data_IF_866097562253
#
_entry.id   IF_866097562253
#
_cell.length_a   1.000
_cell.length_b   1.000
_cell.length_c   1.000
_cell.angle_alpha   90.00
_cell.angle_beta   90.00
_cell.angle_gamma   90.00
#
_symmetry.space_group_name_H-M   'P 1'
#
loop_
_entity.id
_entity.type
_entity.pdbx_description
1 polymer ?
#
# COMPACT_ATOMS: atom_id res chain seq x y z
N UNK A 1 -3.70 -2.97 -33.32
CA UNK A 1 -2.54 -2.62 -32.76
C UNK A 1 -2.75 -2.34 -31.35
N UNK A 2 -2.57 -3.05 -30.07
CA UNK A 2 -3.12 -3.28 -29.02
C UNK A 2 -2.38 -1.93 -28.01
N UNK A 3 -3.43 -1.20 -26.99
CA UNK A 3 -3.36 -0.19 -26.24
C UNK A 3 -2.46 -0.47 -25.21
N UNK A 4 -1.04 0.82 -25.07
CA UNK A 4 0.00 -0.25 -24.31
C UNK A 4 -0.38 -0.79 -22.57
N UNK A 5 -1.86 -0.10 -22.22
CA UNK A 5 -1.91 -0.46 -20.90
C UNK A 5 -2.76 -1.58 -21.52
N UNK A 6 -3.51 -2.12 -21.99
CA UNK A 6 -4.12 -3.42 -22.59
C UNK A 6 -3.60 -4.36 -22.62
N UNK A 7 -2.01 -3.76 -23.46
CA UNK A 7 -1.09 -4.75 -23.70
C UNK A 7 -0.48 -5.15 -22.14
N UNK A 8 0.09 -4.32 -21.27
CA UNK A 8 0.59 -4.39 -19.78
C UNK A 8 -0.55 -5.34 -18.88
N UNK A 9 -1.72 -4.79 -19.08
CA UNK A 9 -3.10 -6.05 -17.92
C UNK A 9 -2.60 -7.30 -18.94
N UNK A 10 -2.69 -7.44 -19.96
CA UNK A 10 -2.89 -8.67 -20.54
C UNK A 10 -1.43 -9.98 -20.26
N UNK A 11 -0.55 -9.19 -20.09
CA UNK A 11 0.95 -9.77 -19.77
C UNK A 11 1.12 -9.77 -18.40
N UNK A 12 0.49 -9.19 -17.57
CA UNK A 12 0.63 -9.29 -16.08
C UNK A 12 -0.17 -10.87 -15.31
N UNK A 13 0.49 -11.79 -14.91
CA UNK A 13 -0.26 -12.88 -14.26
C UNK A 13 0.19 -13.21 -12.74
N UNK A 14 -0.25 -13.77 -12.13
CA UNK A 14 -0.18 -13.79 -10.65
C UNK A 14 1.20 -15.03 -10.74
N UNK A 15 2.51 -14.81 -10.05
CA UNK A 15 3.69 -15.49 -9.91
C UNK A 15 3.62 -16.55 -9.16
N UNK A 16 3.90 -17.71 -9.46
CA UNK A 16 3.82 -19.33 -8.58
C UNK A 16 5.11 -19.65 -7.90
N UNK A 17 6.20 -18.86 -8.24
CA UNK A 17 7.75 -18.92 -7.96
C UNK A 17 8.48 -17.86 -8.19
N UNK A 18 9.28 -17.23 -6.84
CA UNK A 18 10.11 -16.33 -7.49
C UNK A 18 11.50 -16.87 -7.63
N UNK A 19 12.26 -16.23 -8.51
CA UNK A 19 13.79 -15.99 -8.08
C UNK A 19 14.29 -15.16 -6.91
N UNK A 20 15.01 -16.21 -5.75
CA UNK A 20 15.68 -15.08 -4.65
C UNK A 20 16.79 -14.68 -4.56
N UNK A 21 17.34 -14.71 -5.70
CA UNK A 21 18.40 -14.14 -6.23
C UNK A 21 18.28 -12.77 -6.70
N UNK A 22 16.70 -12.33 -7.21
CA UNK A 22 16.43 -10.97 -7.75
C UNK A 22 15.95 -10.18 -6.72
N UNK A 23 16.73 -9.48 -6.78
CA UNK A 23 16.01 -7.91 -6.18
C UNK A 23 15.21 -7.21 -7.15
N UNK A 24 14.39 -6.15 -6.27
CA UNK A 24 14.06 -5.21 -6.69
C UNK A 24 14.87 -3.95 -6.61
N UNK A 25 15.01 -2.84 -7.85
CA UNK A 25 15.97 -1.91 -7.39
C UNK A 25 15.23 -0.78 -6.01
N UNK A 26 15.98 -0.24 -5.72
CA UNK A 26 15.59 0.87 -5.11
C UNK A 26 14.85 2.09 -5.75
N UNK A 27 14.75 2.37 -6.94
CA UNK A 27 14.54 2.67 -7.73
C UNK A 27 13.17 2.43 -8.14
N UNK A 28 12.85 1.62 -8.69
CA UNK A 28 11.76 0.69 -8.87
C UNK A 28 11.07 0.60 -7.20
N UNK A 29 11.40 0.44 -6.56
CA UNK A 29 10.54 0.04 -4.96
C UNK A 29 10.47 1.78 -4.76
N UNK A 30 10.76 2.85 -4.92
CA UNK A 30 10.41 4.00 -4.75
C UNK A 30 9.53 4.62 -5.51
N UNK A 31 9.21 3.76 -6.94
CA UNK A 31 8.07 4.07 -8.13
C UNK A 31 6.92 3.43 -7.47
N UNK A 32 6.94 2.51 -6.70
CA UNK A 32 5.86 1.91 -6.36
C UNK A 32 5.42 2.14 -5.22
N UNK A 33 6.25 2.54 -4.29
CA UNK A 33 6.14 3.22 -2.78
C UNK A 33 4.86 4.42 -2.91
N UNK A 34 5.46 4.97 -3.98
CA UNK A 34 4.88 6.31 -4.62
C UNK A 34 3.56 6.29 -5.52
N UNK A 35 3.44 5.25 -6.22
CA UNK A 35 2.26 5.11 -6.75
C UNK A 35 1.60 4.57 -5.97
N UNK A 36 1.99 4.06 -4.75
CA UNK A 36 0.75 3.30 -3.92
C UNK A 36 0.55 4.44 -2.53
N UNK A 37 1.02 5.33 -2.42
CA UNK A 37 0.87 6.59 -1.55
C UNK A 37 -0.15 7.32 -2.63
N UNK A 38 -0.08 7.36 -3.62
CA UNK A 38 -1.47 8.69 -4.54
C UNK A 38 -2.61 7.79 -4.99
N UNK A 39 -2.37 6.40 -4.74
CA UNK A 39 -3.94 5.87 -4.74
C UNK A 39 -5.00 6.88 -4.15
N UNK A 40 -6.12 7.20 -4.91
CA UNK A 40 -7.71 7.87 -4.27
C UNK A 40 -8.07 7.08 -3.17
N UNK A 41 -9.04 7.83 -2.50
CA UNK A 41 -9.67 6.99 -1.16
C UNK A 41 -11.20 7.90 -1.10
N UNK A 42 -12.15 7.59 -0.85
CA UNK A 42 -13.22 8.11 -0.54
C UNK A 42 -12.82 9.68 0.79
N UNK A 43 -13.05 10.63 0.02
CA UNK A 43 -12.97 11.61 1.29
C UNK A 43 -11.71 12.03 1.23
N UNK A 44 -10.42 11.33 0.61
CA UNK A 44 -9.53 11.57 0.73
C UNK A 44 -8.50 10.93 2.21
N UNK A 45 -9.74 9.86 2.75
CA UNK A 45 -9.34 9.32 4.01
C UNK A 45 -8.10 8.66 4.26
N UNK A 46 -8.12 7.98 3.34
CA UNK A 46 -6.71 6.97 3.00
C UNK A 46 -6.23 6.18 4.60
N UNK A 47 -7.80 5.59 4.99
CA UNK A 47 -7.50 4.51 6.02
C UNK A 47 -6.56 3.44 5.61
N UNK A 48 -5.71 3.27 5.57
CA UNK A 48 -4.80 2.46 5.35
C UNK A 48 -3.31 2.32 5.87
N UNK A 49 -2.46 1.37 6.11
CA UNK A 49 -1.02 1.70 5.86
C UNK A 49 -0.49 0.45 5.04
N UNK A 50 0.90 0.41 3.81
CA UNK A 50 1.48 -0.18 3.78
C UNK A 50 2.67 -0.36 4.61
N UNK A 51 2.72 -2.01 4.70
CA UNK A 51 3.89 -2.40 5.35
C UNK A 51 4.90 -3.27 4.44
N UNK A 52 5.86 -2.23 3.89
CA UNK A 52 6.96 -3.39 3.23
C UNK A 52 7.77 -4.22 3.87
N UNK A 53 7.89 -5.10 3.77
CA UNK A 53 8.62 -6.53 4.37
C UNK A 53 9.91 -6.87 3.16
N UNK A 54 11.31 -6.43 3.90
CA UNK A 54 12.44 -6.26 2.83
C UNK A 54 13.32 -6.70 3.85
N UNK A 55 14.00 -6.59 4.89
CA UNK A 55 14.51 -7.36 5.61
C UNK A 55 14.52 -9.08 5.97
N UNK A 56 15.60 -9.66 6.07
CA UNK A 56 15.53 -11.13 6.14
C UNK A 56 14.66 -11.58 7.42
N UNK A 57 15.15 -10.77 8.40
CA UNK A 57 14.08 -11.07 9.74
C UNK A 57 12.77 -10.50 9.82
N UNK A 58 12.73 -9.63 8.67
CA UNK A 58 11.37 -9.28 8.69
C UNK A 58 10.26 -9.87 7.84
N UNK A 59 11.26 -10.79 6.18
CA UNK A 59 10.63 -11.89 5.97
C UNK A 59 10.41 -13.17 6.78
N UNK A 60 11.24 -13.22 7.96
CA UNK A 60 11.32 -14.51 8.17
C UNK A 60 10.26 -14.68 9.32
N UNK A 61 9.82 -13.42 9.84
CA UNK A 61 9.07 -12.95 10.87
C UNK A 61 7.16 -12.96 10.40
N UNK A 62 7.13 -13.00 8.88
CA UNK A 62 5.78 -12.78 8.16
C UNK A 62 5.92 -14.37 7.43
N UNK A 63 6.89 -15.45 7.40
CA UNK A 63 7.29 -16.46 7.17
C UNK A 63 6.15 -17.69 8.32
N UNK A 64 6.64 -17.43 9.42
CA UNK A 64 6.23 -17.94 9.99
C UNK A 64 4.91 -17.36 10.54
N UNK A 65 4.22 -16.83 10.16
CA UNK A 65 2.47 -16.46 10.22
C UNK A 65 1.97 -16.96 9.56
N UNK A 66 2.34 -18.34 8.85
CA UNK A 66 1.81 -19.60 7.79
C UNK A 66 1.67 -20.70 8.64
N UNK A 67 2.41 -20.59 9.89
CA UNK A 67 2.71 -21.86 10.40
C UNK A 67 1.14 -22.66 10.83
N UNK A 68 0.21 -22.19 10.39
CA UNK A 68 -1.15 -22.88 10.92
C UNK A 68 -2.03 -23.55 9.87
N UNK A 69 -2.15 -22.04 8.73
CA UNK A 69 -2.62 -22.17 7.38
C UNK A 69 -1.60 -21.46 6.16
N UNK A 70 -2.31 -21.42 4.96
CA UNK A 70 -2.12 -21.28 3.69
C UNK A 70 -0.55 -21.26 3.51
N UNK A 71 -0.45 -22.79 3.87
CA UNK A 71 1.72 -23.08 3.51
C UNK A 71 1.87 -22.85 2.35
N UNK A 72 0.88 -23.37 1.42
CA UNK A 72 1.09 -23.16 0.11
C UNK A 72 1.73 -21.71 -0.43
N UNK A 73 1.41 -20.54 0.10
CA UNK A 73 2.22 -19.69 -0.07
C UNK A 73 3.27 -19.30 0.95
N UNK A 74 3.58 -20.02 1.67
CA UNK A 74 4.87 -19.54 2.42
C UNK A 74 6.00 -19.80 2.22
N UNK A 75 6.40 -20.79 0.90
CA UNK A 75 7.62 -20.35 0.35
C UNK A 75 7.44 -18.98 -0.15
N UNK A 76 6.74 -18.36 -1.08
CA UNK A 76 6.96 -16.61 -1.07
C UNK A 76 7.50 -15.77 -0.23
N UNK A 77 6.99 -15.97 1.20
CA UNK A 77 7.47 -15.16 2.34
C UNK A 77 9.15 -14.64 2.21
N UNK A 78 10.09 -15.92 1.93
CA UNK A 78 11.58 -15.61 1.70
C UNK A 78 12.13 -15.32 0.34
N UNK A 79 10.83 -15.82 -0.70
CA UNK A 79 11.82 -16.04 -1.78
C UNK A 79 11.79 -14.87 -2.76
N UNK A 80 10.66 -13.94 -2.23
CA UNK A 80 10.00 -12.75 -2.87
C UNK A 80 10.81 -11.30 -2.75
N UNK A 81 11.36 -10.42 -3.59
CA UNK A 81 12.37 -9.53 -3.11
C UNK A 81 11.55 -8.87 -2.04
N UNK A 82 10.16 -8.43 -2.24
CA UNK A 82 9.27 -7.63 -0.83
C UNK A 82 8.18 -8.45 -0.59
N UNK A 83 7.14 -8.22 -0.09
CA UNK A 83 5.94 -8.47 0.67
C UNK A 83 5.45 -7.10 0.62
N UNK A 84 4.54 -6.37 0.47
CA UNK A 84 3.55 -5.55 1.42
C UNK A 84 2.22 -5.85 1.59
N UNK A 85 2.02 -5.65 2.67
CA UNK A 85 0.90 -6.08 3.61
C UNK A 85 -0.03 -4.41 3.31
N UNK A 86 -1.04 -5.00 2.90
CA UNK A 86 -2.22 -3.60 2.91
C UNK A 86 -3.22 -4.05 4.07
N UNK A 87 -2.71 -3.10 5.14
CA UNK A 87 -3.81 -2.92 6.20
C UNK A 87 -4.78 -2.00 5.97
N UNK A 88 -5.81 -2.06 6.42
CA UNK A 88 -6.77 -0.88 7.05
C UNK A 88 -6.79 -0.85 8.53
N UNK A 89 -7.28 0.72 8.87
CA UNK A 89 -7.57 0.97 9.74
C UNK A 89 -8.93 0.70 10.83
N UNK A 90 -9.54 -0.55 11.19
CA UNK A 90 -11.01 -0.90 11.38
C UNK A 90 -11.65 0.16 12.07
N UNK A 91 -10.68 1.45 12.68
CA UNK A 91 -11.43 2.06 13.41
C UNK A 91 -10.87 3.67 13.41
N UNK A 92 -11.22 3.66 12.15
CA UNK A 92 -11.50 5.05 11.49
C UNK A 92 -11.94 6.31 12.44
N UNK A 93 -11.59 7.16 13.10
CA UNK A 93 -12.32 8.32 13.65
C UNK A 93 -12.09 9.56 13.41
N UNK A 94 -13.02 10.42 13.59
CA UNK A 94 -12.71 11.95 13.46
C UNK A 94 -11.27 12.78 13.45
N UNK A 95 -10.93 12.14 14.72
CA UNK A 95 -9.79 12.71 15.32
C UNK A 95 -8.55 12.33 13.84
N UNK A 96 -8.76 10.83 13.91
CA UNK A 96 -7.48 10.12 12.31
C UNK A 96 -7.95 10.87 11.38
N UNK A 97 -9.07 11.30 10.95
CA UNK A 97 -10.10 12.06 9.68
C UNK A 97 -9.13 13.64 9.70
N UNK A 98 -9.08 14.13 11.12
CA UNK A 98 -8.71 15.42 11.23
C UNK A 98 -6.74 16.18 11.05
N UNK A 99 -6.57 14.84 11.16
CA UNK A 99 -4.68 14.78 10.86
C UNK A 99 -4.61 14.56 9.18
N UNK A 100 -5.61 14.00 8.79
CA UNK A 100 -5.13 13.85 7.14
C UNK A 100 -5.80 15.16 6.49
N UNK A 101 -6.63 16.09 7.17
CA UNK A 101 -7.24 17.44 6.52
C UNK A 101 -5.65 18.53 7.25
N UNK A 102 -5.42 17.69 8.27
CA UNK A 102 -3.98 18.89 8.71
C UNK A 102 -3.02 18.76 8.04
N UNK A 103 -2.91 17.12 6.99
CA UNK A 103 -1.77 17.25 6.48
C UNK A 103 -2.16 17.65 4.74
N UNK A 104 -3.35 18.09 4.43
CA UNK A 104 -4.09 18.77 2.75
C UNK A 104 -3.74 20.15 3.31
N UNK A 105 -4.18 20.89 4.36
CA UNK A 105 -4.06 21.88 4.56
C UNK A 105 -2.37 22.63 4.56
N UNK A 106 -1.45 22.06 5.19
CA UNK A 106 0.03 22.39 5.28
C UNK A 106 0.44 21.57 4.18
N UNK A 107 0.21 21.28 3.32
CA UNK A 107 0.35 21.00 2.39
C UNK A 107 0.48 21.77 0.49
N UNK A 108 -0.96 22.86 1.25
CA UNK A 108 -1.14 23.83 0.71
C UNK A 108 -2.50 22.94 -0.79
N UNK A 109 -2.92 22.24 -0.74
CA UNK A 109 -4.31 21.33 -2.07
C UNK A 109 -5.42 21.47 -1.08
N UNK A 110 -5.33 22.17 0.30
CA UNK A 110 -6.79 22.51 0.89
C UNK A 110 -6.21 24.16 1.52
N UNK A 111 -6.95 24.98 1.10
CA UNK A 111 -7.01 26.13 1.85
C UNK A 111 -7.36 25.76 3.46
N UNK A 112 -6.86 26.43 4.16
CA UNK A 112 -7.10 26.64 5.53
C UNK A 112 -8.52 27.26 6.23
N UNK A 113 -9.32 28.18 5.03
CA UNK A 113 -10.88 28.82 5.53
C UNK A 113 -11.47 27.76 4.84
N UNK A 114 -11.37 26.30 4.50
CA UNK A 114 -11.99 25.33 4.08
C UNK A 114 -11.98 24.32 4.86
N UNK A 115 -10.83 24.00 6.12
CA UNK A 115 -11.22 23.27 6.96
C UNK A 115 -12.56 22.48 7.27
N UNK A 116 -12.80 23.35 8.22
CA UNK A 116 -14.25 22.42 8.87
C UNK A 116 -15.48 22.28 7.98
N UNK A 117 -15.20 23.08 6.75
CA UNK A 117 -16.24 22.22 5.71
C UNK A 117 -15.79 21.12 4.77
N UNK A 118 -14.28 20.83 4.94
CA UNK A 118 -14.10 19.42 4.45
C UNK A 118 -13.93 17.96 5.74
N UNK A 119 -14.18 18.90 7.21
CA UNK A 119 -13.96 17.80 8.48
C UNK A 119 -15.27 17.61 8.49
N UNK A 120 -16.80 18.29 7.73
CA UNK A 120 -17.81 17.72 7.82
C UNK A 120 -18.08 16.78 6.53
N UNK A 121 -17.19 15.99 5.66
CA UNK A 121 -16.98 15.11 4.86
C UNK A 121 -16.99 13.59 5.99
N UNK A 122 -16.60 13.63 7.04
CA UNK A 122 -16.30 12.79 8.03
C UNK A 122 -17.82 11.66 8.23
N UNK A 123 -18.52 13.33 8.27
CA UNK A 123 -19.94 12.50 8.33
C UNK A 123 -20.96 11.67 7.72
N UNK A 124 -20.63 11.26 6.60
CA UNK A 124 -21.09 10.25 5.52
C UNK A 124 -20.18 8.82 5.66
#
# INVERSE_FOLDING_TARGET
MSHQIIKDLNSRYTAKKYDAEKRISQEDMSIIKEAIRLSASSINSQPWKFIVIESDEAKQRFHSTFANKHQFNQPHATTASHTILLAYDPKFTKEKFAKRVDAEVTSGHLPADMYNTFMGAYAF
#
